data_IF_234765144945
#
_entry.id   IF_234765144945
#
_cell.length_a   1.000
_cell.length_b   1.000
_cell.length_c   1.000
_cell.angle_alpha   90.00
_cell.angle_beta   90.00
_cell.angle_gamma   90.00
#
_symmetry.space_group_name_H-M   'P 1'
#
loop_
_entity.id
_entity.type
_entity.pdbx_description
1 polymer ?
#
# COMPACT_ATOMS: atom_id res chain seq x y z
N UNK A 1 -53.19 -5.57 4.55
CA UNK A 1 -51.87 -6.17 4.33
C UNK A 1 -50.35 -4.91 4.99
N UNK A 2 -50.40 -5.46 6.40
CA UNK A 2 -48.92 -4.51 7.15
C UNK A 2 -47.70 -4.81 6.10
N UNK A 3 -47.37 -4.16 5.94
CA UNK A 3 -45.11 -4.65 5.73
C UNK A 3 -44.44 -5.30 6.94
N UNK A 4 -44.14 -6.36 6.61
CA UNK A 4 -42.97 -6.91 7.13
C UNK A 4 -41.80 -6.27 7.67
N UNK A 5 -41.41 -6.24 8.89
CA UNK A 5 -40.20 -5.08 9.45
C UNK A 5 -39.01 -5.80 8.99
N UNK A 6 -38.16 -5.32 8.22
CA UNK A 6 -36.97 -5.66 7.65
C UNK A 6 -35.78 -6.11 8.62
N UNK A 7 -35.33 -6.93 8.86
CA UNK A 7 -34.12 -7.74 9.65
C UNK A 7 -32.68 -6.56 10.18
N UNK A 8 -33.14 -6.07 11.47
CA UNK A 8 -31.87 -5.39 12.01
C UNK A 8 -30.41 -6.61 11.93
N UNK A 9 -29.90 -5.50 11.13
CA UNK A 9 -27.97 -6.12 11.02
C UNK A 9 -27.35 -6.29 12.67
N UNK A 10 -27.82 -7.57 13.42
CA UNK A 10 -26.51 -8.29 14.21
C UNK A 10 -25.38 -7.21 14.05
N UNK A 11 -24.27 -6.92 14.91
CA UNK A 11 -22.98 -6.68 14.94
C UNK A 11 -22.31 -7.67 14.46
N UNK A 12 -21.95 -7.81 13.50
CA UNK A 12 -20.78 -8.81 13.40
C UNK A 12 -19.69 -8.53 13.89
N UNK A 13 -19.52 -9.06 15.66
CA UNK A 13 -18.27 -9.09 15.69
C UNK A 13 -16.98 -9.85 15.40
N UNK A 14 -16.20 -8.77 14.25
CA UNK A 14 -15.07 -9.43 13.73
C UNK A 14 -13.95 -9.79 14.45
N UNK A 15 -13.73 -11.19 14.67
CA UNK A 15 -12.76 -11.66 15.72
C UNK A 15 -11.26 -11.26 15.09
N UNK A 16 -11.34 -10.10 14.62
CA UNK A 16 -9.75 -10.08 13.40
C UNK A 16 -9.16 -9.30 14.50
N UNK A 17 -8.97 -9.41 15.98
CA UNK A 17 -8.22 -9.21 17.12
C UNK A 17 -6.79 -10.32 17.43
N UNK A 18 -6.01 -9.60 17.17
CA UNK A 18 -4.31 -10.49 17.02
C UNK A 18 -4.11 -12.02 16.29
N UNK A 19 -3.94 -11.44 15.09
CA UNK A 19 -2.58 -12.46 14.40
C UNK A 19 -1.66 -12.10 14.92
N UNK A 20 -0.94 -12.10 16.16
CA UNK A 20 0.44 -11.88 15.79
C UNK A 20 1.50 -12.15 14.85
N UNK A 21 2.12 -11.31 14.31
CA UNK A 21 2.70 -12.10 12.99
C UNK A 21 3.90 -13.05 13.71
N UNK A 22 4.15 -13.91 12.90
CA UNK A 22 4.42 -15.49 12.68
C UNK A 22 5.98 -15.18 13.44
N UNK A 23 6.48 -13.50 13.28
CA UNK A 23 7.95 -13.37 14.58
C UNK A 23 7.53 -11.88 14.30
N UNK A 24 8.32 -11.64 15.54
CA UNK A 24 8.40 -10.30 16.08
C UNK A 24 9.06 -9.60 15.17
N UNK A 25 9.40 -8.17 14.80
CA UNK A 25 9.70 -7.66 13.75
C UNK A 25 11.08 -7.12 14.49
N UNK A 26 12.50 -7.30 13.78
CA UNK A 26 13.31 -7.09 14.15
C UNK A 26 13.55 -5.68 14.45
N UNK A 27 14.64 -5.59 15.37
CA UNK A 27 14.77 -3.64 16.08
C UNK A 27 14.65 -3.01 14.71
N UNK A 28 15.64 -3.32 13.34
CA UNK A 28 15.89 -2.54 12.47
C UNK A 28 14.50 -2.51 11.42
N UNK A 29 13.64 -3.14 11.80
CA UNK A 29 12.32 -2.85 11.11
C UNK A 29 11.27 -2.07 11.96
N UNK A 30 11.47 -2.13 13.20
CA UNK A 30 10.76 -1.46 13.89
C UNK A 30 11.22 -0.02 13.60
N UNK A 31 12.28 0.32 13.72
CA UNK A 31 13.06 1.53 13.74
C UNK A 31 12.83 2.18 12.24
N UNK A 32 12.98 1.72 11.03
CA UNK A 32 11.95 2.35 10.24
C UNK A 32 10.80 2.73 10.04
N UNK A 33 10.13 1.97 10.77
CA UNK A 33 8.44 2.18 10.64
C UNK A 33 8.21 3.29 11.45
N UNK A 34 8.74 3.42 12.88
CA UNK A 34 8.87 4.62 13.33
C UNK A 34 9.52 5.97 12.94
N UNK A 35 10.12 5.64 11.95
CA UNK A 35 10.89 6.94 11.34
C UNK A 35 10.67 7.13 9.53
N UNK A 36 9.54 6.54 9.56
CA UNK A 36 8.54 6.80 7.90
C UNK A 36 7.10 7.73 8.55
N UNK A 37 7.12 8.19 7.42
CA UNK A 37 5.94 9.26 7.52
C UNK A 37 4.89 9.06 6.60
N UNK A 38 5.51 8.54 5.41
CA UNK A 38 4.49 8.01 4.91
C UNK A 38 5.07 6.82 3.45
N UNK A 39 4.21 5.92 2.91
CA UNK A 39 4.41 5.21 1.85
C UNK A 39 4.13 5.52 0.47
N UNK A 40 4.84 5.59 -0.58
CA UNK A 40 4.16 6.17 -2.02
C UNK A 40 4.13 4.43 -2.69
N UNK A 41 3.40 3.79 -3.17
CA UNK A 41 3.20 2.54 -4.06
C UNK A 41 2.79 3.13 -5.83
N UNK A 42 4.04 2.54 -6.53
CA UNK A 42 3.53 2.34 -8.31
C UNK A 42 3.25 1.20 -8.60
N UNK A 43 2.00 0.72 -9.09
CA UNK A 43 1.79 -0.19 -9.46
C UNK A 43 2.15 -1.56 -8.76
N UNK A 44 2.02 -1.53 -7.30
CA UNK A 44 2.12 -2.81 -6.25
C UNK A 44 1.10 -3.81 -5.99
N UNK A 45 1.50 -5.10 -6.41
CA UNK A 45 0.66 -6.03 -6.41
C UNK A 45 0.27 -6.04 -5.12
N UNK A 46 -0.13 -5.41 -4.30
CA UNK A 46 -0.88 -5.47 -2.88
C UNK A 46 -1.14 -6.76 -2.13
N UNK A 47 -2.13 -7.36 -3.47
CA UNK A 47 -3.24 -8.92 -3.19
C UNK A 47 -2.48 -9.82 -4.13
N UNK A 48 -0.99 -9.81 -4.74
CA UNK A 48 -0.57 -10.60 -6.14
C UNK A 48 -1.16 -10.34 -6.94
N UNK A 49 -0.54 -11.05 -8.20
CA UNK A 49 -1.12 -10.38 -9.39
C UNK A 49 -1.44 -11.95 -10.16
N UNK A 50 -2.60 -12.36 -11.21
CA UNK A 50 -2.49 -13.03 -11.94
C UNK A 50 -1.49 -13.53 -13.31
N UNK A 51 -0.43 -12.35 -13.25
CA UNK A 51 0.15 -12.20 -13.99
C UNK A 51 1.65 -13.23 -13.80
N UNK A 52 1.74 -12.67 -12.36
CA UNK A 52 2.61 -13.64 -11.46
C UNK A 52 2.86 -14.99 -11.40
N UNK A 53 1.36 -15.03 -11.04
CA UNK A 53 0.47 -16.57 -10.97
C UNK A 53 1.03 -17.62 -12.81
N UNK A 54 0.66 -17.12 -13.52
CA UNK A 54 0.82 -17.68 -14.75
C UNK A 54 2.05 -17.23 -15.12
N UNK A 55 2.99 -16.49 -14.86
CA UNK A 55 4.55 -16.18 -15.14
C UNK A 55 5.16 -17.51 -13.83
N UNK A 56 5.02 -18.25 -12.93
CA UNK A 56 5.41 -18.89 -12.36
C UNK A 56 5.22 -20.36 -12.89
N UNK A 57 4.18 -20.70 -13.57
CA UNK A 57 3.75 -21.49 -14.38
C UNK A 57 4.85 -22.03 -15.32
N UNK A 58 5.14 -20.53 -15.95
CA UNK A 58 6.12 -21.45 -17.21
C UNK A 58 7.17 -21.86 -16.65
N UNK A 59 7.74 -22.11 -15.27
CA UNK A 59 8.85 -23.18 -14.85
C UNK A 59 8.24 -24.53 -15.22
N UNK A 60 7.17 -25.23 -15.63
CA UNK A 60 6.59 -26.03 -16.43
C UNK A 60 6.74 -26.95 -17.43
N UNK A 61 6.95 -25.28 -18.03
CA UNK A 61 7.46 -25.89 -19.41
C UNK A 61 8.79 -25.19 -19.74
N UNK A 62 9.59 -25.28 -18.90
CA UNK A 62 11.19 -24.88 -19.04
C UNK A 62 11.33 -23.67 -18.78
N UNK A 63 10.85 -22.23 -18.43
CA UNK A 63 10.75 -21.09 -18.21
C UNK A 63 11.31 -21.10 -16.53
N UNK A 64 12.26 -20.31 -16.35
CA UNK A 64 13.33 -20.13 -14.92
C UNK A 64 12.45 -18.10 -14.83
N UNK A 65 11.51 -18.35 -14.03
CA UNK A 65 10.78 -16.80 -13.53
C UNK A 65 11.80 -16.67 -12.46
N UNK A 66 12.21 -15.46 -12.36
CA UNK A 66 12.75 -14.92 -10.87
C UNK A 66 11.93 -15.19 -9.26
N UNK A 67 13.73 -15.90 -8.70
CA UNK A 67 12.64 -16.09 -7.36
C UNK A 67 11.88 -15.21 -6.40
N UNK A 68 12.10 -13.72 -7.12
CA UNK A 68 11.04 -12.95 -6.40
C UNK A 68 9.68 -12.83 -6.94
N UNK A 69 8.96 -13.49 -8.12
CA UNK A 69 7.76 -13.53 -8.65
C UNK A 69 7.41 -14.04 -7.99
N UNK A 70 7.60 -15.81 -7.13
CA UNK A 70 7.02 -16.80 -6.16
C UNK A 70 6.19 -16.17 -5.44
N UNK A 71 6.95 -14.90 -4.62
CA UNK A 71 6.36 -13.99 -3.56
C UNK A 71 5.10 -13.13 -3.92
N UNK A 72 4.91 -12.83 -5.26
CA UNK A 72 3.91 -12.06 -5.88
C UNK A 72 2.78 -12.43 -6.45
N UNK A 73 2.28 -13.96 -6.21
CA UNK A 73 1.36 -14.76 -6.12
C UNK A 73 0.31 -13.99 -5.83
N UNK A 74 -0.85 -14.48 -6.06
CA UNK A 74 -1.89 -14.00 -5.91
C UNK A 74 -2.59 -14.85 -4.39
N UNK A 75 -2.91 -14.14 -3.52
CA UNK A 75 -3.16 -14.88 -1.74
C UNK A 75 -2.34 -15.74 -1.32
N UNK A 76 -0.91 -15.21 -1.40
CA UNK A 76 0.30 -15.51 -0.36
C UNK A 76 -0.49 -15.04 1.00
N UNK A 77 0.01 -15.68 1.65
CA UNK A 77 -0.43 -15.22 3.05
C UNK A 77 0.79 -14.12 3.19
N UNK A 78 1.69 -13.96 2.87
CA UNK A 78 3.08 -12.81 3.25
C UNK A 78 2.28 -11.62 3.06
N UNK A 79 1.61 -11.51 1.55
CA UNK A 79 1.28 -10.31 1.24
C UNK A 79 0.53 -9.76 2.11
N UNK A 80 -0.71 -10.45 2.38
CA UNK A 80 -1.89 -10.01 3.18
C UNK A 80 -1.18 -9.52 4.39
N UNK A 81 -0.03 -10.37 5.44
CA UNK A 81 0.58 -10.15 6.58
C UNK A 81 1.26 -8.70 6.40
N UNK A 82 1.58 -8.29 5.22
CA UNK A 82 2.49 -7.05 4.92
C UNK A 82 1.23 -6.11 4.94
N UNK A 83 0.30 -5.81 4.07
CA UNK A 83 -0.36 -5.50 3.53
C UNK A 83 -1.73 -4.98 4.89
N UNK A 84 -1.62 -6.06 5.81
CA UNK A 84 -2.11 -5.63 7.27
C UNK A 84 -1.47 -5.00 8.39
N UNK A 85 -0.35 -4.88 8.11
CA UNK A 85 0.86 -4.51 8.97
C UNK A 85 0.75 -2.82 8.26
N UNK A 86 0.77 -2.59 7.65
CA UNK A 86 0.93 -1.18 6.47
C UNK A 86 -0.47 -0.52 7.12
N UNK A 87 -1.59 -1.59 6.64
CA UNK A 87 -3.10 -0.93 7.37
C UNK A 87 -3.19 -0.52 8.92
N UNK A 88 -2.70 -1.37 9.80
CA UNK A 88 -2.71 -1.12 11.01
C UNK A 88 -1.56 0.50 11.54
N UNK A 89 -0.73 0.44 10.60
CA UNK A 89 0.19 1.89 10.86
C UNK A 89 -0.93 2.64 10.11
N UNK A 90 -1.15 2.66 9.33
CA UNK A 90 -2.58 4.24 8.43
C UNK A 90 -3.52 4.17 9.82
N UNK A 91 -4.39 3.00 10.05
CA UNK A 91 -5.74 3.79 10.35
C UNK A 91 -4.97 4.12 12.08
N UNK A 92 -4.07 4.08 12.94
CA UNK A 92 -3.64 4.44 13.66
C UNK A 92 -3.20 6.07 13.77
N UNK A 93 -3.05 6.69 12.15
CA UNK A 93 -2.49 7.96 11.60
C UNK A 93 -0.63 8.51 11.72
N UNK A 94 -0.34 6.98 12.17
CA UNK A 94 1.08 6.77 12.32
C UNK A 94 1.94 6.71 10.44
N UNK A 95 1.55 6.69 9.93
CA UNK A 95 1.49 6.18 7.97
C UNK A 95 0.40 7.32 7.24
N UNK A 96 0.81 7.73 6.64
CA UNK A 96 0.32 8.37 5.29
C UNK A 96 0.57 7.54 4.19
N UNK A 97 -0.62 7.36 3.14
CA UNK A 97 -0.13 5.98 2.06
C UNK A 97 -1.07 6.93 0.51
N UNK A 98 0.21 6.49 0.39
CA UNK A 98 -0.77 6.95 -1.27
C UNK A 98 -0.08 6.06 -2.31
N UNK A 99 -1.06 5.52 -3.24
CA UNK A 99 -0.48 4.64 -4.05
C UNK A 99 -1.37 4.48 -5.51
N UNK A 100 -0.75 4.21 -6.95
CA UNK A 100 -1.29 4.77 -7.76
C UNK A 100 -1.15 3.05 -8.81
N UNK A 101 -2.19 3.29 -9.69
CA UNK A 101 -2.37 2.22 -10.47
C UNK A 101 -2.17 2.48 -12.39
N UNK A 102 -1.78 1.34 -12.71
CA UNK A 102 -1.86 1.95 -14.24
C UNK A 102 -3.05 1.95 -14.78
N UNK A 103 -2.97 2.82 -15.70
CA UNK A 103 -3.90 2.84 -16.83
C UNK A 103 -4.07 2.51 -18.65
N UNK A 104 -2.96 2.02 -18.75
CA UNK A 104 -2.75 1.03 -19.69
C UNK A 104 -2.21 -0.47 -19.70
N UNK A 105 -2.57 -1.19 -20.57
CA UNK A 105 -2.32 -1.92 -20.39
C UNK A 105 -0.52 -2.44 -21.17
N UNK A 106 0.38 -3.11 -20.68
CA UNK A 106 1.54 -3.67 -20.89
C UNK A 106 1.62 -4.69 -22.00
N UNK A 107 2.36 -4.68 -22.85
CA UNK A 107 3.00 -5.63 -23.43
C UNK A 107 4.18 -6.29 -22.54
N UNK A 108 3.36 -7.55 -22.01
CA UNK A 108 4.51 -8.76 -21.50
C UNK A 108 4.58 -9.73 -22.67
N UNK A 109 5.81 -9.77 -23.64
CA UNK A 109 5.95 -10.88 -24.89
C UNK A 109 4.72 -10.76 -25.43
N UNK A 110 3.95 -11.76 -25.98
CA UNK A 110 2.97 -12.00 -26.75
C UNK A 110 1.81 -11.52 -26.02
N UNK A 111 1.51 -11.36 -24.73
CA UNK A 111 0.20 -10.60 -24.03
C UNK A 111 0.43 -9.04 -23.70
N UNK A 112 -1.08 -8.96 -24.18
CA UNK A 112 -1.35 -7.13 -23.78
C UNK A 112 -2.28 -7.34 -22.34
N UNK A 113 -1.97 -6.55 -21.18
CA UNK A 113 -2.75 -6.86 -20.19
C UNK A 113 -2.20 -5.96 -19.07
N UNK A 114 -2.87 -5.61 -18.16
CA UNK A 114 -2.39 -4.86 -17.11
C UNK A 114 -1.52 -6.01 -16.16
N UNK A 115 -0.46 -5.37 -15.91
CA UNK A 115 0.44 -6.50 -14.88
C UNK A 115 -0.05 -6.48 -13.29
N UNK A 116 -0.84 -5.53 -12.96
CA UNK A 116 -1.09 -5.42 -11.95
C UNK A 116 -2.49 -4.61 -12.13
N UNK A 117 -3.44 -5.39 -11.54
CA UNK A 117 -5.12 -5.11 -11.93
C UNK A 117 -5.34 -3.87 -10.91
N UNK A 118 -6.55 -3.22 -11.25
CA UNK A 118 -6.52 -2.00 -10.34
C UNK A 118 -6.86 -2.55 -8.65
N UNK A 119 -7.74 -3.68 -8.33
CA UNK A 119 -7.80 -4.29 -7.29
C UNK A 119 -6.70 -4.57 -6.37
N UNK A 120 -6.17 -5.06 -7.53
CA UNK A 120 -4.38 -5.62 -6.27
C UNK A 120 -3.56 -4.26 -6.07
N UNK A 121 -3.46 -2.90 -7.60
CA UNK A 121 -3.02 -1.86 -7.20
C UNK A 121 -3.81 -0.84 -6.10
N UNK A 122 -4.79 -1.15 -5.83
CA UNK A 122 -5.37 -0.40 -4.40
C UNK A 122 -5.14 -1.52 -3.15
N UNK A 123 -4.24 -0.82 -2.04
CA UNK A 123 -4.14 -1.69 -1.20
C UNK A 123 -5.73 -2.02 0.05
N UNK A 124 -6.91 -0.96 -0.58
CA UNK A 124 -7.94 -0.74 0.26
C UNK A 124 -7.86 0.28 1.00
N UNK A 125 -6.63 1.25 1.43
CA UNK A 125 -7.14 2.41 2.06
C UNK A 125 -5.50 3.31 1.66
N UNK A 126 -6.14 4.64 1.76
CA UNK A 126 -5.27 5.68 1.91
C UNK A 126 -5.80 6.29 0.51
N UNK A 127 -4.71 7.06 -0.27
CA UNK A 127 -4.62 7.30 -1.22
C UNK A 127 -4.71 6.95 -2.66
N UNK A 128 -5.36 6.77 -3.97
CA UNK A 128 -5.29 6.42 -4.79
C UNK A 128 -5.98 6.86 -6.04
N UNK A 129 -4.97 6.78 -6.99
CA UNK A 129 -4.94 7.23 -8.31
C UNK A 129 -4.69 6.33 -9.53
N UNK A 130 -5.76 6.35 -10.44
CA UNK A 130 -5.30 5.53 -11.55
C UNK A 130 -4.73 6.32 -12.20
N UNK A 131 -3.53 6.09 -13.18
CA UNK A 131 -2.28 6.97 -14.15
C UNK A 131 -2.64 6.46 -15.74
N UNK A 132 -3.92 7.47 -16.30
CA UNK A 132 -4.38 6.78 -17.32
C UNK A 132 -3.51 6.75 -18.63
N UNK A 133 -2.71 7.47 -18.45
CA UNK A 133 -1.16 7.78 -19.90
C UNK A 133 -0.58 6.83 -19.70
N UNK A 134 -0.18 6.03 -18.71
CA UNK A 134 1.37 5.18 -17.80
C UNK A 134 0.45 3.80 -17.73
N UNK A 135 1.15 3.03 -18.17
CA UNK A 135 1.67 1.47 -18.40
C UNK A 135 2.40 0.81 -17.30
N UNK A 136 2.61 -0.27 -16.89
CA UNK A 136 3.52 -1.08 -15.66
C UNK A 136 4.88 -0.80 -16.07
N UNK A 137 5.35 -0.26 -16.92
CA UNK A 137 6.75 0.23 -17.71
C UNK A 137 6.86 1.75 -17.02
N UNK A 138 6.11 2.12 -17.22
CA UNK A 138 6.12 3.81 -17.41
C UNK A 138 5.57 4.54 -16.40
N UNK A 139 4.54 3.65 -15.01
CA UNK A 139 3.78 4.05 -13.90
C UNK A 139 5.18 4.88 -13.35
N UNK A 140 6.22 4.68 -12.48
CA UNK A 140 7.03 5.27 -12.14
C UNK A 140 8.18 5.94 -12.65
N UNK A 141 7.77 6.48 -13.71
CA UNK A 141 9.10 7.11 -15.04
C UNK A 141 8.13 8.33 -15.30
N UNK A 142 8.21 9.76 -14.40
CA UNK A 142 6.82 10.35 -15.08
C UNK A 142 7.60 11.12 -15.88
N UNK A 143 7.14 11.70 -17.28
CA UNK A 143 7.94 12.19 -17.99
C UNK A 143 8.18 13.44 -17.92
N UNK A 144 7.40 14.50 -17.22
CA UNK A 144 7.73 15.63 -16.86
C UNK A 144 7.16 16.09 -15.74
N UNK A 145 7.43 17.49 -15.11
CA UNK A 145 6.89 17.82 -13.71
C UNK A 145 5.13 17.98 -13.64
N UNK A 146 4.59 17.80 -14.58
CA UNK A 146 3.18 18.09 -14.52
C UNK A 146 2.68 16.85 -14.71
N UNK A 147 2.93 15.51 -14.88
CA UNK A 147 2.88 14.53 -14.59
C UNK A 147 1.99 13.86 -13.68
N UNK A 148 0.91 13.35 -13.67
CA UNK A 148 -0.23 13.44 -12.66
C UNK A 148 0.72 12.33 -11.60
N UNK A 149 1.65 10.83 -11.86
CA UNK A 149 2.93 10.63 -11.08
C UNK A 149 3.68 11.40 -10.31
N UNK A 150 4.47 12.44 -10.83
CA UNK A 150 5.12 13.26 -10.38
C UNK A 150 4.19 13.97 -8.83
N UNK A 151 3.03 14.97 -9.58
CA UNK A 151 3.12 15.89 -9.04
C UNK A 151 1.62 15.71 -8.00
N UNK A 152 1.24 14.45 -7.56
CA UNK A 152 0.43 13.70 -6.76
C UNK A 152 1.64 13.56 -5.70
N UNK A 153 2.72 12.49 -6.57
CA UNK A 153 3.69 12.04 -5.05
C UNK A 153 4.45 13.53 -4.41
N UNK A 154 4.72 14.27 -5.06
CA UNK A 154 5.27 15.48 -4.56
C UNK A 154 4.55 16.18 -3.93
N UNK A 155 3.15 16.40 -3.85
CA UNK A 155 2.37 17.17 -3.09
C UNK A 155 2.11 16.20 -1.77
N UNK A 156 2.40 14.90 -2.05
CA UNK A 156 2.41 14.11 -0.49
C UNK A 156 3.19 14.15 -0.01
N UNK A 157 4.34 14.54 -0.36
CA UNK A 157 5.81 14.36 0.33
C UNK A 157 5.66 15.60 1.23
N UNK A 158 5.12 16.32 -0.26
CA UNK A 158 4.96 18.15 0.87
C UNK A 158 4.04 17.89 2.12
N UNK A 159 3.04 17.40 2.06
CA UNK A 159 2.19 17.24 3.14
C UNK A 159 2.89 16.51 4.06
N UNK A 160 3.44 15.63 4.06
CA UNK A 160 4.07 13.98 4.76
C UNK A 160 5.04 15.91 5.70
N UNK A 161 6.25 15.93 5.29
CA UNK A 161 7.15 16.49 5.76
C UNK A 161 6.29 18.04 6.32
N UNK A 162 5.27 18.40 6.06
CA UNK A 162 4.59 19.59 6.66
C UNK A 162 4.43 18.99 8.20
N UNK A 163 3.53 18.20 8.08
CA UNK A 163 3.28 17.32 9.19
C UNK A 163 3.82 16.98 10.22
N UNK A 164 5.08 16.39 9.80
CA UNK A 164 6.53 16.20 10.65
C UNK A 164 6.73 17.16 11.24
N UNK A 165 7.12 18.00 10.54
CA UNK A 165 7.50 19.67 11.10
C UNK A 165 6.52 19.67 12.39
N UNK A 166 5.24 20.28 12.03
CA UNK A 166 4.09 20.43 12.98
C UNK A 166 4.56 19.84 14.07
N UNK A 167 4.89 18.14 13.83
CA UNK A 167 4.62 17.55 15.04
C UNK A 167 6.19 17.54 16.20
N UNK A 168 7.09 17.83 15.56
CA UNK A 168 8.32 18.11 16.23
C UNK A 168 8.20 19.11 16.91
N UNK A 169 7.95 20.19 16.64
CA UNK A 169 6.95 21.93 17.13
C UNK A 169 6.32 21.41 18.35
N UNK A 170 5.43 20.74 18.23
CA UNK A 170 4.43 20.57 18.95
C UNK A 170 4.90 19.93 20.13
N UNK A 171 5.88 19.17 20.12
CA UNK A 171 6.67 17.59 21.09
C UNK A 171 7.70 18.86 21.84
N UNK A 172 8.51 19.78 21.06
CA UNK A 172 9.74 20.30 21.75
C UNK A 172 8.98 21.56 22.35
N UNK A 173 7.76 22.24 22.02
CA UNK A 173 6.69 23.10 23.19
C UNK A 173 6.48 21.83 24.20
N UNK A 174 5.63 20.95 24.17
CA UNK A 174 5.55 20.24 25.53
C UNK A 174 6.34 20.02 26.42
N UNK A 175 7.26 19.37 26.04
CA UNK A 175 8.79 19.45 26.78
C UNK A 175 9.14 20.59 27.62
N UNK A 176 9.07 21.68 26.95
CA UNK A 176 9.46 23.49 27.51
C UNK A 176 8.28 23.76 28.71
N UNK A 177 7.13 23.14 28.57
CA UNK A 177 5.73 23.23 29.68
C UNK A 177 6.05 22.48 30.26
N UNK A 178 6.44 21.09 30.73
CA UNK A 178 7.10 20.41 31.71
C UNK A 178 8.21 20.59 32.08
N UNK A 179 9.34 21.04 31.56
CA UNK A 179 10.20 21.51 31.98
C UNK A 179 10.02 23.19 33.26
N UNK A 180 9.37 23.73 32.20
CA UNK A 180 8.93 24.79 33.27
C UNK A 180 7.89 24.38 34.60
N UNK A 181 7.23 23.64 34.65
CA UNK A 181 6.36 23.12 35.84
C UNK A 181 7.13 21.89 37.07
N UNK A 182 8.20 22.30 36.39
CA UNK A 182 9.65 21.77 37.63
C UNK A 182 10.28 22.60 38.49
#
# INVERSE_FOLDING_TARGET
>A
MSPRPLPIPHPQHDPELLTLPSSLPSFQSLRLACNTLGLVSYAVPHSGSRLADLGWQLRYVGGFPAGAVAHLKTSELHLEDVNAAVRGMHRRGGLAVLSFGEGKPTRVAYIKTLVVPLESAYPGYGEFFVLPSHDHISACKPTDRSDAAYAKALDFLGRCARSAARRRAEAHTADDVEAAAL
#
